data_IF_741039983985
#
_entry.id   IF_741039983985
#
_cell.length_a   1.000
_cell.length_b   1.000
_cell.length_c   1.000
_cell.angle_alpha   90.00
_cell.angle_beta   90.00
_cell.angle_gamma   90.00
#
_symmetry.space_group_name_H-M   'P 1'
#
loop_
_entity.id
_entity.type
_entity.pdbx_description
1 polymer ?
#
# COMPACT_ATOMS: atom_id res chain seq x y z
N UNK A 1 -35.67 -2.63 -13.58
CA UNK A 1 -34.58 -2.43 -14.26
C UNK A 1 -33.41 -3.73 -14.65
N UNK A 2 -33.49 -4.36 -15.84
CA UNK A 2 -32.89 -5.68 -16.09
C UNK A 2 -31.83 -5.98 -15.29
N UNK A 3 -30.95 -6.30 -14.16
CA UNK A 3 -29.95 -6.60 -14.19
C UNK A 3 -28.98 -7.66 -15.49
N UNK A 4 -28.13 -7.70 -16.30
CA UNK A 4 -27.91 -8.05 -17.31
C UNK A 4 -27.46 -9.68 -16.90
N UNK A 5 -27.86 -10.56 -17.70
CA UNK A 5 -27.24 -11.84 -17.54
C UNK A 5 -25.54 -11.85 -17.37
N UNK A 6 -24.89 -11.00 -17.80
CA UNK A 6 -23.43 -10.70 -17.68
C UNK A 6 -23.19 -10.55 -15.84
N UNK A 7 -23.84 -9.33 -16.04
CA UNK A 7 -23.46 -8.93 -14.56
C UNK A 7 -23.71 -9.88 -13.38
N UNK A 8 -24.56 -10.91 -13.36
CA UNK A 8 -25.51 -12.19 -12.21
C UNK A 8 -24.24 -12.59 -12.39
N UNK A 9 -23.26 -13.18 -14.07
CA UNK A 9 -22.14 -14.19 -13.77
C UNK A 9 -21.07 -13.95 -12.73
N UNK A 10 -20.98 -12.58 -13.94
CA UNK A 10 -19.18 -11.77 -12.71
C UNK A 10 -19.71 -11.77 -11.52
N UNK A 11 -20.67 -11.25 -10.85
CA UNK A 11 -20.71 -11.05 -9.75
C UNK A 11 -20.79 -13.00 -8.63
N UNK A 12 -21.36 -13.86 -9.52
CA UNK A 12 -20.91 -14.88 -9.12
C UNK A 12 -19.63 -15.32 -9.00
N UNK A 13 -18.91 -15.01 -10.28
CA UNK A 13 -17.05 -15.46 -9.62
C UNK A 13 -16.47 -14.47 -8.84
N UNK A 14 -17.11 -13.11 -9.18
CA UNK A 14 -16.13 -12.47 -7.32
C UNK A 14 -16.62 -12.99 -6.35
N UNK A 15 -17.87 -13.47 -5.73
CA UNK A 15 -17.98 -14.00 -4.75
C UNK A 15 -17.56 -15.17 -4.53
N UNK A 16 -17.24 -16.29 -5.55
CA UNK A 16 -16.47 -17.85 -5.66
C UNK A 16 -14.67 -17.06 -5.06
N UNK A 17 -14.37 -16.07 -5.87
CA UNK A 17 -12.64 -15.28 -5.86
C UNK A 17 -13.04 -15.25 -4.48
N UNK A 18 -13.97 -14.53 -4.11
CA UNK A 18 -13.42 -13.76 -2.56
C UNK A 18 -13.41 -14.27 -1.57
N UNK A 19 -14.31 -15.58 -1.41
CA UNK A 19 -14.54 -16.90 -0.48
C UNK A 19 -12.92 -17.91 -0.55
N UNK A 20 -12.58 -17.91 -1.78
CA UNK A 20 -11.15 -18.26 -2.23
C UNK A 20 -10.06 -17.69 -1.22
N UNK A 21 -10.33 -16.25 -1.37
CA UNK A 21 -9.46 -15.44 -1.06
C UNK A 21 -9.64 -15.54 0.38
N UNK A 22 -10.37 -15.47 1.45
CA UNK A 22 -10.67 -15.56 2.75
C UNK A 22 -10.12 -17.15 3.10
N UNK A 23 -10.01 -17.93 2.27
CA UNK A 23 -9.47 -19.67 2.93
C UNK A 23 -8.33 -19.77 2.88
N UNK A 24 -7.43 -18.90 1.36
CA UNK A 24 -6.10 -18.91 1.65
C UNK A 24 -5.53 -18.08 2.22
N UNK A 25 -5.86 -16.99 3.46
CA UNK A 25 -5.38 -16.35 4.04
C UNK A 25 -5.03 -17.24 5.66
N UNK A 26 -6.27 -18.54 5.63
CA UNK A 26 -6.24 -19.43 6.90
C UNK A 26 -6.08 -20.59 6.49
N UNK A 27 -5.77 -21.07 5.46
CA UNK A 27 -5.21 -22.76 5.13
C UNK A 27 -4.41 -22.45 3.85
N UNK A 28 -3.49 -21.49 3.84
CA UNK A 28 -2.70 -21.29 2.46
C UNK A 28 -1.89 -22.54 1.95
N UNK A 29 -1.12 -23.15 2.79
CA UNK A 29 -0.37 -24.36 3.06
C UNK A 29 -1.17 -25.61 2.11
N UNK A 30 -2.07 -25.36 3.10
CA UNK A 30 -3.35 -26.43 2.51
C UNK A 30 -3.89 -26.87 1.14
N UNK A 31 -4.34 -25.45 0.62
CA UNK A 31 -4.51 -24.95 -0.92
C UNK A 31 -3.66 -25.38 -1.87
N UNK A 32 -3.95 -26.16 -2.58
CA UNK A 32 -3.98 -26.83 -4.18
C UNK A 32 -4.21 -26.18 -5.22
N UNK A 33 -3.14 -26.23 -6.25
CA UNK A 33 -4.28 -25.36 -7.62
C UNK A 33 -3.60 -23.92 -8.23
N UNK A 34 -3.17 -23.10 -6.91
CA UNK A 34 -2.65 -21.94 -7.04
C UNK A 34 -1.23 -21.96 -7.00
N UNK A 35 -0.56 -22.66 -6.25
CA UNK A 35 0.82 -23.38 -6.70
C UNK A 35 1.30 -23.21 -7.52
N UNK A 36 0.65 -23.56 -8.45
CA UNK A 36 1.50 -24.91 -9.95
C UNK A 36 1.73 -23.04 -10.84
N UNK A 37 1.07 -21.93 -10.24
CA UNK A 37 1.15 -20.24 -10.92
C UNK A 37 1.62 -19.84 -10.15
N UNK A 38 2.35 -20.09 -8.84
CA UNK A 38 3.00 -19.06 -7.72
C UNK A 38 3.68 -17.88 -8.87
N UNK A 39 4.46 -18.29 -9.42
CA UNK A 39 5.48 -17.51 -10.22
C UNK A 39 4.99 -17.49 -11.75
N UNK A 40 4.10 -17.22 -12.13
CA UNK A 40 3.65 -17.14 -13.43
C UNK A 40 3.00 -15.70 -13.15
N UNK A 41 2.75 -14.76 -14.39
CA UNK A 41 1.81 -13.62 -14.40
C UNK A 41 0.90 -14.31 -13.48
N UNK A 42 0.10 -13.07 -12.43
CA UNK A 42 -1.17 -13.22 -12.07
C UNK A 42 -2.45 -13.18 -13.17
N UNK A 43 -1.99 -12.68 -13.74
CA UNK A 43 -3.57 -12.80 -14.68
C UNK A 43 -3.70 -13.74 -15.17
N UNK A 44 -2.32 -14.42 -15.64
CA UNK A 44 -2.83 -16.46 -15.69
C UNK A 44 -3.77 -16.96 -14.94
N UNK A 45 -3.09 -16.44 -13.18
CA UNK A 45 -3.97 -17.96 -12.58
C UNK A 45 -5.67 -16.81 -12.43
N UNK A 46 -5.99 -15.80 -12.40
CA UNK A 46 -7.08 -15.33 -13.08
C UNK A 46 -8.23 -15.98 -13.77
N UNK A 47 -7.30 -16.15 -14.99
CA UNK A 47 -8.38 -16.87 -16.07
C UNK A 47 -8.15 -18.44 -15.88
N UNK A 48 -7.38 -19.04 -15.21
CA UNK A 48 -7.75 -19.95 -14.49
C UNK A 48 -9.27 -20.61 -14.12
N UNK A 49 -9.38 -19.26 -13.19
CA UNK A 49 -10.56 -18.86 -12.11
C UNK A 49 -11.99 -18.17 -13.25
N UNK A 50 -11.71 -18.24 -14.38
CA UNK A 50 -12.39 -17.93 -15.01
C UNK A 50 -12.92 -16.26 -15.51
N UNK A 51 -11.80 -15.78 -14.36
CA UNK A 51 -11.82 -14.36 -14.08
C UNK A 51 -11.56 -13.53 -15.42
N UNK A 52 -12.21 -12.99 -15.99
CA UNK A 52 -11.67 -12.75 -17.08
C UNK A 52 -12.23 -11.08 -17.74
N UNK A 53 -11.43 -10.28 -18.83
CA UNK A 53 -12.38 -8.69 -19.09
C UNK A 53 -12.43 -8.07 -18.17
N UNK A 54 -12.99 -6.92 -17.78
CA UNK A 54 -13.37 -6.09 -16.81
C UNK A 54 -12.85 -6.57 -15.29
N UNK A 55 -13.73 -7.62 -15.17
CA UNK A 55 -13.59 -7.69 -13.81
C UNK A 55 -12.37 -8.49 -13.11
N UNK A 56 -10.89 -8.79 -14.88
CA UNK A 56 -9.38 -8.81 -14.45
C UNK A 56 -9.08 -7.78 -13.98
N UNK A 57 -9.33 -6.66 -14.19
CA UNK A 57 -8.92 -5.35 -14.36
C UNK A 57 -9.49 -4.85 -12.92
N UNK A 58 -10.12 -4.95 -12.49
CA UNK A 58 -11.40 -4.64 -10.95
C UNK A 58 -9.95 -5.12 -10.09
N UNK A 59 -10.37 -6.55 -10.31
CA UNK A 59 -9.26 -7.26 -9.05
C UNK A 59 -7.64 -7.42 -9.33
N UNK A 60 -7.11 -6.78 -10.62
CA UNK A 60 -5.58 -6.68 -10.39
C UNK A 60 -5.32 -5.20 -9.87
N UNK A 61 -6.39 -3.98 -10.19
CA UNK A 61 -5.49 -2.55 -10.70
C UNK A 61 -6.47 -2.02 -9.29
N UNK A 62 -7.37 -2.31 -9.09
CA UNK A 62 -8.16 -2.14 -8.03
C UNK A 62 -7.92 -2.34 -6.63
N UNK A 63 -8.07 -3.57 -6.54
CA UNK A 63 -7.96 -4.66 -5.76
C UNK A 63 -6.68 -5.08 -5.07
N UNK A 64 -6.13 -5.43 -6.21
CA UNK A 64 -4.44 -5.93 -5.64
C UNK A 64 -3.30 -4.85 -6.09
N UNK A 65 -3.73 -3.46 -6.07
CA UNK A 65 -2.89 -2.42 -6.63
C UNK A 65 -1.43 -2.78 -7.07
N UNK A 66 -1.15 -3.52 -7.90
CA UNK A 66 -0.60 -4.72 -8.12
C UNK A 66 0.77 -3.79 -9.08
N UNK A 67 2.30 -4.03 -8.85
CA UNK A 67 3.24 -3.16 -9.17
C UNK A 67 3.25 -3.98 -11.12
N UNK A 68 3.39 -4.02 -12.43
CA UNK A 68 3.54 -4.19 -13.42
C UNK A 68 4.57 -5.47 -13.61
N UNK A 69 3.46 -6.39 -13.48
CA UNK A 69 4.24 -8.25 -13.74
C UNK A 69 3.98 -8.65 -12.83
N UNK A 70 3.22 -8.30 -11.98
CA UNK A 70 2.90 -8.97 -10.28
C UNK A 70 2.96 -10.72 -10.86
N UNK A 71 3.47 -11.47 -10.00
CA UNK A 71 3.53 -12.90 -9.58
C UNK A 71 2.18 -13.24 -9.11
N UNK A 72 1.38 -14.32 -9.36
CA UNK A 72 0.41 -14.88 -8.67
C UNK A 72 0.47 -14.79 -6.96
N UNK A 73 1.40 -15.09 -6.46
CA UNK A 73 2.11 -15.26 -5.22
C UNK A 73 1.81 -13.49 -4.59
N UNK A 74 2.62 -12.79 -5.39
CA UNK A 74 2.00 -11.05 -5.46
C UNK A 74 0.99 -10.74 -4.71
N UNK A 75 0.10 -11.20 -6.49
CA UNK A 75 -0.99 -11.23 -6.43
C UNK A 75 -2.20 -11.16 -5.43
N UNK A 76 -2.10 -12.58 -4.81
CA UNK A 76 -2.73 -13.33 -4.50
C UNK A 76 -2.46 -12.74 -2.99
N UNK A 77 -1.43 -12.51 -2.32
CA UNK A 77 -0.78 -11.75 -0.99
C UNK A 77 -1.74 -10.43 -1.01
N UNK A 78 -1.83 -9.72 -2.28
CA UNK A 78 -1.92 -8.08 -1.92
C UNK A 78 -3.56 -8.29 -1.75
N UNK A 79 -4.58 -9.27 -3.02
CA UNK A 79 -5.63 -9.01 -3.02
C UNK A 79 -6.50 -9.81 -1.98
N UNK A 80 -5.94 -11.02 -1.16
CA UNK A 80 -6.65 -11.69 -0.13
C UNK A 80 -5.92 -10.66 1.71
N UNK A 81 -5.24 -10.13 1.31
CA UNK A 81 -5.05 -9.20 2.53
C UNK A 81 -5.95 -7.99 2.40
N UNK A 82 -6.38 -7.44 0.85
CA UNK A 82 -7.58 -6.02 0.71
C UNK A 82 -8.86 -6.83 1.61
N UNK A 83 -9.09 -8.21 0.91
CA UNK A 83 -10.75 -8.32 1.09
C UNK A 83 -10.75 -9.16 2.77
N UNK A 84 -9.63 -9.43 3.32
CA UNK A 84 -9.53 -9.69 4.64
C UNK A 84 -9.68 -8.34 5.62
N UNK A 85 -9.31 -7.21 4.60
CA UNK A 85 -9.17 -6.24 5.55
C UNK A 85 -10.90 -5.25 6.03
N UNK A 86 -11.14 -5.91 4.31
CA UNK A 86 -12.87 -5.21 4.62
C UNK A 86 -13.76 -5.65 5.23
N UNK A 87 -14.71 -4.67 6.41
CA UNK A 87 -15.62 -4.87 7.44
C UNK A 87 -14.58 -4.92 8.74
N UNK A 88 -13.32 -5.29 8.82
CA UNK A 88 -12.74 -4.73 10.01
C UNK A 88 -13.06 -4.14 10.74
N UNK A 89 -12.90 -2.45 10.20
CA UNK A 89 -13.29 -1.37 11.05
C UNK A 89 -14.41 -0.45 10.42
N UNK A 90 -14.96 -0.97 9.18
CA UNK A 90 -16.23 -0.08 8.48
C UNK A 90 -15.99 -0.94 6.91
N UNK A 91 -16.65 -0.66 5.79
CA UNK A 91 -17.17 -0.81 4.60
C UNK A 91 -15.85 -0.57 3.37
N UNK A 92 -14.68 -0.39 4.05
CA UNK A 92 -13.57 -0.07 3.04
C UNK A 92 -12.30 -0.64 3.97
N UNK A 93 -11.19 -1.01 3.55
CA UNK A 93 -10.11 -1.66 3.95
C UNK A 93 -9.00 -0.59 4.17
N UNK A 94 -9.55 0.34 4.03
CA UNK A 94 -8.73 1.68 4.05
C UNK A 94 -8.76 2.39 5.58
N UNK A 95 -7.75 2.38 6.16
CA UNK A 95 -7.62 3.37 7.32
C UNK A 95 -6.80 4.74 6.67
N UNK A 96 -7.52 6.01 7.29
CA UNK A 96 -6.58 7.46 7.76
C UNK A 96 -6.71 7.98 8.84
N UNK A 97 -5.52 8.57 9.33
CA UNK A 97 -5.03 9.01 10.51
C UNK A 97 -6.08 10.70 10.17
N UNK A 98 -6.51 10.88 11.46
CA UNK A 98 -7.63 12.39 11.66
C UNK A 98 -6.93 13.26 11.01
N UNK A 99 -4.92 13.67 11.38
CA UNK A 99 -5.17 14.61 11.18
C UNK A 99 -3.60 14.64 10.03
N UNK A 100 -4.31 13.76 8.89
CA UNK A 100 -2.76 13.25 7.98
C UNK A 100 -2.04 12.71 8.12
N UNK A 101 -1.07 12.08 7.53
CA UNK A 101 -0.21 10.47 7.23
C UNK A 101 1.41 11.50 8.50
N UNK A 102 0.98 12.68 8.36
CA UNK A 102 2.37 13.45 9.82
C UNK A 102 2.43 13.14 10.80
N UNK A 103 1.58 12.48 11.13
CA UNK A 103 1.29 12.42 12.33
C UNK A 103 1.81 10.60 12.68
N UNK A 104 1.88 10.11 12.05
CA UNK A 104 2.86 8.06 11.93
C UNK A 104 4.01 8.85 12.27
N UNK A 105 4.91 9.59 11.53
CA UNK A 105 6.25 10.03 11.96
C UNK A 105 6.41 10.02 13.24
N UNK A 106 5.67 10.94 13.71
CA UNK A 106 5.85 12.18 15.07
C UNK A 106 5.24 10.54 16.47
N UNK A 107 4.31 9.92 15.88
CA UNK A 107 3.90 9.42 17.21
C UNK A 107 5.22 7.83 17.17
N UNK A 108 6.45 7.59 16.51
CA UNK A 108 7.41 6.56 16.00
C UNK A 108 8.32 7.48 17.10
N UNK A 109 8.83 8.82 16.20
CA UNK A 109 9.32 9.73 17.30
C UNK A 109 9.17 10.05 18.63
N UNK A 110 7.82 10.18 19.52
CA UNK A 110 7.59 9.95 20.58
C UNK A 110 8.00 8.47 21.46
N UNK A 111 7.26 7.50 20.74
CA UNK A 111 7.74 6.21 21.15
C UNK A 111 9.13 5.82 21.64
N UNK A 112 9.93 6.50 20.48
CA UNK A 112 11.51 6.33 21.01
C UNK A 112 12.57 7.43 21.93
N UNK A 113 11.65 8.75 21.61
CA UNK A 113 12.03 9.21 23.26
C UNK A 113 11.82 8.94 24.30
N UNK A 114 10.58 8.21 24.52
CA UNK A 114 10.59 6.98 25.77
C UNK A 114 11.06 6.39 26.04
N UNK A 115 12.05 5.61 25.02
CA UNK A 115 13.35 4.34 25.24
C UNK A 115 14.45 5.44 25.21
N UNK A 116 14.49 6.71 25.52
CA UNK A 116 15.74 7.44 25.51
C UNK A 116 16.04 8.09 24.53
N UNK A 117 15.67 8.01 23.19
CA UNK A 117 16.00 8.65 22.06
C UNK A 117 15.83 10.34 22.02
N UNK A 118 16.70 10.79 21.41
CA UNK A 118 17.24 12.44 21.75
C UNK A 118 16.73 12.83 20.42
N UNK A 119 15.69 13.87 20.73
CA UNK A 119 15.59 14.54 19.02
C UNK A 119 15.97 16.08 18.93
N UNK A 120 16.62 16.38 17.84
CA UNK A 120 17.39 17.64 17.59
C UNK A 120 16.79 18.63 16.27
N UNK A 121 15.58 19.23 16.40
CA UNK A 121 15.12 19.62 15.08
C UNK A 121 16.20 21.18 15.04
N UNK A 122 16.20 21.54 13.76
CA UNK A 122 16.47 23.23 13.42
C UNK A 122 18.29 22.24 13.01
N UNK A 123 18.38 21.64 13.36
CA UNK A 123 20.20 20.76 13.71
C UNK A 123 20.69 20.59 12.18
N UNK A 124 21.40 21.06 11.32
CA UNK A 124 21.92 21.02 10.01
C UNK A 124 23.27 19.91 10.56
N UNK A 125 23.21 18.89 9.92
CA UNK A 125 24.33 17.93 10.00
C UNK A 125 25.34 18.16 8.59
N UNK A 126 26.68 18.99 8.84
CA UNK A 126 27.36 19.22 7.89
C UNK A 126 28.47 18.65 7.24
N UNK A 127 28.48 17.70 8.05
CA UNK A 127 29.72 16.83 7.81
C UNK A 127 29.87 14.56 8.14
N UNK A 128 29.81 14.09 7.53
CA UNK A 128 29.56 12.86 7.95
C UNK A 128 31.76 12.45 8.14
N UNK A 129 31.77 11.88 9.11
CA UNK A 129 33.52 11.35 9.44
C UNK A 129 33.39 10.05 9.54
N UNK A 130 34.74 9.27 8.72
CA UNK A 130 34.92 8.38 7.96
C UNK A 130 35.76 7.96 8.65
N UNK A 131 36.35 6.70 8.99
CA UNK A 131 37.76 5.72 9.17
C UNK A 131 37.38 4.44 8.75
N UNK A 132 38.23 4.30 8.43
CA UNK A 132 38.29 2.85 7.61
C UNK A 132 37.66 2.38 6.37
N UNK A 133 36.78 3.06 6.00
CA UNK A 133 35.74 2.58 5.02
C UNK A 133 34.39 2.51 5.89
N UNK A 134 34.23 3.24 6.95
CA UNK A 134 33.02 3.46 7.94
C UNK A 134 32.70 4.69 8.51
N UNK A 135 31.62 4.93 8.67
CA UNK A 135 30.99 6.31 9.37
C UNK A 135 31.05 5.89 11.11
N UNK A 136 31.81 6.66 11.24
CA UNK A 136 32.12 6.90 13.19
C UNK A 136 31.53 8.04 13.51
N UNK A 137 30.78 8.80 13.13
CA UNK A 137 30.33 10.35 13.80
C UNK A 137 29.93 11.10 12.24
N UNK A 138 29.20 12.15 12.81
CA UNK A 138 28.82 13.10 12.18
C UNK A 138 29.20 14.55 13.03
N UNK A 139 29.18 15.66 11.56
CA UNK A 139 29.04 16.99 12.60
C UNK A 139 27.89 17.52 11.90
N UNK A 140 27.58 17.62 13.66
CA UNK A 140 26.22 18.77 13.79
C UNK A 140 25.84 19.77 14.46
N UNK A 141 25.93 20.93 13.63
CA UNK A 141 26.25 22.60 14.22
C UNK A 141 27.66 22.87 14.80
N UNK A 142 28.56 22.40 14.41
CA UNK A 142 29.68 22.97 14.70
C UNK A 142 30.35 21.44 15.73
N UNK A 143 29.51 20.59 16.40
CA UNK A 143 30.07 19.62 17.51
C UNK A 143 30.11 18.29 16.92
N UNK A 144 30.83 17.58 16.55
CA UNK A 144 31.34 15.95 16.84
C UNK A 144 30.41 15.11 17.19
N UNK A 145 29.44 14.55 16.88
CA UNK A 145 28.54 13.20 17.32
C UNK A 145 29.13 12.12 17.11
N UNK A 146 29.45 11.23 18.10
CA UNK A 146 29.86 10.05 17.23
C UNK A 146 29.10 8.82 17.22
N UNK A 147 28.57 8.33 16.19
CA UNK A 147 28.00 6.85 15.86
C UNK A 147 28.68 5.48 15.44
N UNK A 148 28.19 4.52 15.70
CA UNK A 148 28.25 3.27 15.38
C UNK A 148 27.57 2.75 13.71
N UNK A 149 26.42 3.10 14.17
CA UNK A 149 25.29 2.97 13.09
C UNK A 149 24.75 4.37 12.31
N UNK A 150 24.39 4.73 11.37
CA UNK A 150 24.07 6.12 10.54
C UNK A 150 22.76 5.64 9.93
N UNK A 151 21.67 6.21 10.09
CA UNK A 151 20.05 5.99 9.12
C UNK A 151 20.36 7.09 8.90
N UNK A 152 19.62 6.94 7.59
CA UNK A 152 19.58 8.61 6.72
C UNK A 152 18.53 8.75 5.95
N UNK A 153 18.02 9.71 5.45
CA UNK A 153 17.44 9.76 3.93
C UNK A 153 17.76 9.90 3.42
N UNK A 154 17.65 9.44 1.78
CA UNK A 154 18.33 9.70 0.30
C UNK A 154 18.74 11.18 0.60
N UNK A 155 17.60 12.19 1.08
CA UNK A 155 18.28 13.50 0.92
C UNK A 155 19.62 14.54 1.14
N UNK A 156 20.06 13.26 2.54
CA UNK A 156 21.20 13.51 3.12
C UNK A 156 22.80 12.83 2.76
N UNK A 157 22.34 11.84 1.69
CA UNK A 157 23.49 11.22 1.00
C UNK A 157 24.53 12.12 -0.07
N UNK A 158 25.68 12.47 0.53
CA UNK A 158 26.59 12.89 -0.10
C UNK A 158 26.63 12.36 -1.50
N UNK A 159 26.87 13.04 -2.58
CA UNK A 159 26.74 13.41 -3.77
C UNK A 159 27.92 12.20 -4.47
N UNK A 160 29.30 11.65 -3.57
CA UNK A 160 30.31 10.90 -3.96
C UNK A 160 29.64 9.69 -3.53
N UNK A 161 28.29 8.85 -3.16
CA UNK A 161 27.72 8.00 -2.53
C UNK A 161 27.13 7.75 -3.76
N UNK A 162 27.24 6.95 -4.98
CA UNK A 162 26.32 6.54 -5.91
C UNK A 162 25.16 5.86 -5.39
N UNK A 163 23.74 6.32 -5.42
CA UNK A 163 22.36 5.76 -5.73
C UNK A 163 22.37 4.22 -6.19
N UNK A 164 22.18 3.25 -5.37
CA UNK A 164 21.68 1.78 -6.17
C UNK A 164 20.13 1.93 -6.30
N UNK A 165 19.84 2.33 -6.97
CA UNK A 165 18.43 1.86 -7.53
C UNK A 165 17.85 3.09 -8.87
N UNK A 166 16.57 2.41 -9.82
CA UNK A 166 16.11 3.00 -10.50
C UNK A 166 15.60 4.53 -9.83
N UNK A 167 15.67 5.79 -10.83
CA UNK A 167 15.28 6.80 -10.65
C UNK A 167 13.53 6.91 -10.78
N UNK A 168 12.95 7.53 -9.63
CA UNK A 168 11.37 7.33 -9.81
C UNK A 168 10.98 8.90 -9.46
N UNK A 169 10.36 9.39 -10.23
CA UNK A 169 9.45 10.13 -10.08
C UNK A 169 7.78 10.01 -9.82
N UNK A 170 7.40 11.08 -8.75
CA UNK A 170 6.00 10.91 -8.16
C UNK A 170 5.76 12.43 -8.23
N UNK A 171 4.43 12.44 -9.23
CA UNK A 171 3.35 14.00 -9.52
C UNK A 171 2.45 13.86 -8.70
N UNK A 172 2.47 14.90 -7.95
CA UNK A 172 1.40 15.01 -6.53
C UNK A 172 0.80 16.50 -7.17
N UNK A 173 -0.39 16.06 -6.73
CA UNK A 173 -1.34 17.69 -6.95
C UNK A 173 -2.60 17.45 -5.54
N UNK A 174 -2.57 18.50 -5.46
CA UNK A 174 -3.61 19.07 -3.81
C UNK A 174 -4.65 19.89 -4.38
N UNK A 175 -6.03 18.92 -4.14
CA UNK A 175 -6.86 19.68 -5.02
C UNK A 175 -7.59 20.88 -3.23
N UNK A 176 -8.25 21.87 -2.88
CA UNK A 176 -8.89 22.16 -2.16
C UNK A 176 -10.02 22.65 -2.64
N UNK A 177 -11.43 21.58 -2.78
CA UNK A 177 -12.89 21.63 -3.45
C UNK A 177 -13.85 22.05 -2.46
N UNK A 178 -14.85 22.74 -2.66
CA UNK A 178 -15.93 22.92 -1.96
C UNK A 178 -17.13 22.41 -1.83
N UNK A 179 -17.12 20.82 -2.44
CA UNK A 179 -17.93 19.81 -2.53
C UNK A 179 -17.36 18.09 -2.81
N UNK A 180 -17.63 17.12 -2.58
CA UNK A 180 -17.81 16.16 -2.45
C UNK A 180 -17.39 15.85 -4.57
N UNK A 181 -16.52 14.92 -4.57
CA UNK A 181 -16.12 14.60 -6.36
C UNK A 181 -17.37 13.57 -6.64
N UNK A 182 -17.45 13.12 -6.12
CA UNK A 182 -18.81 12.26 -6.05
C UNK A 182 -20.37 12.53 -5.69
N UNK A 183 -20.85 12.88 -6.19
CA UNK A 183 -22.32 13.46 -6.07
C UNK A 183 -23.39 12.21 -6.14
N UNK A 184 -24.09 11.93 -5.60
CA UNK A 184 -25.30 10.91 -5.93
C UNK A 184 -26.27 11.27 -6.48
N UNK A 185 -27.03 10.84 -7.39
CA UNK A 185 -28.28 10.83 -7.81
C UNK A 185 -28.86 10.62 -7.34
N UNK A 186 -29.34 11.27 -6.28
CA UNK A 186 -31.00 10.56 -5.76
C UNK A 186 -32.56 9.94 -6.52
N UNK A 187 -32.35 8.83 -6.45
CA UNK A 187 -33.20 8.03 -6.89
C UNK A 187 -34.24 8.52 -5.97
N UNK A 188 -35.19 9.50 -6.63
CA UNK A 188 -36.37 9.53 -5.94
C UNK A 188 -37.45 8.51 -5.72
N UNK A 189 -37.24 7.68 -4.94
CA UNK A 189 -38.45 6.51 -4.66
C UNK A 189 -39.22 7.31 -4.08
N UNK A 190 -40.90 7.70 -4.81
CA UNK A 190 -41.47 8.25 -4.47
C UNK A 190 -42.52 7.28 -4.36
N UNK A 191 -42.64 6.74 -2.89
CA UNK A 191 -43.42 5.78 -2.70
C UNK A 191 -45.24 6.77 -2.70
N UNK A 192 -45.38 6.11 -3.76
CA UNK A 192 -47.05 6.90 -3.95
C UNK A 192 -47.78 6.35 -2.43
N UNK A 193 -48.35 7.03 -1.76
CA UNK A 193 -49.38 6.88 -1.10
C UNK A 193 -50.75 7.30 -2.07
N UNK A 194 -51.46 5.93 -2.17
CA UNK A 194 -53.18 6.22 -2.08
C UNK A 194 -54.02 6.43 -0.92
#
# INVERSE_FOLDING_TARGET
MLTSRSQVVDKRRLMKFMTFCLEWNTKREEMEGWKEYQDEPFEKFLESQEITGELRSYIADAIGILHPNATTKDGLTAVCKFVDSVGRFGPSPFLTSLYGSGEIPQCFCRLCAVFGGLYCLGRPVEALIQKDGKVVGVIADGFRVNCTHLIMSSEYVPASVESKGPEKWIDRAVYVTNRSIWTEEKEHVSFGGS
#
